data_IF_841294188603
#
_entry.id   IF_841294188603
#
_cell.length_a   1.000
_cell.length_b   1.000
_cell.length_c   1.000
_cell.angle_alpha   90.00
_cell.angle_beta   90.00
_cell.angle_gamma   90.00
#
_symmetry.space_group_name_H-M   'P 1'
#
loop_
_entity.id
_entity.type
_entity.pdbx_description
1 polymer ?
#
# COMPACT_ATOMS: atom_id res chain seq x y z
N UNK A 1 -10.00 21.39 -8.66
CA UNK A 1 -9.52 20.38 -8.28
C UNK A 1 -10.32 19.14 -8.85
N UNK A 2 -10.26 18.04 -9.37
CA UNK A 2 -11.05 16.95 -10.14
C UNK A 2 -10.47 15.84 -8.79
N UNK A 3 -11.30 16.04 -7.79
CA UNK A 3 -12.06 15.10 -7.08
C UNK A 3 -12.59 13.94 -7.74
N UNK A 4 -11.77 12.86 -8.42
CA UNK A 4 -12.07 11.85 -8.45
C UNK A 4 -13.76 11.10 -7.62
N UNK A 5 -14.99 11.53 -7.63
CA UNK A 5 -15.94 10.64 -7.38
C UNK A 5 -16.35 9.10 -7.57
N UNK A 6 -14.42 8.25 -7.72
CA UNK A 6 -14.41 7.20 -8.03
C UNK A 6 -14.73 6.38 -6.47
N UNK A 7 -15.79 5.92 -5.91
CA UNK A 7 -16.29 5.31 -5.30
C UNK A 7 -14.76 3.69 -5.11
N UNK A 8 -14.38 3.86 -4.28
CA UNK A 8 -13.40 2.80 -4.22
C UNK A 8 -13.56 1.60 -5.23
N UNK A 9 -13.42 0.69 -6.10
CA UNK A 9 -13.76 -0.08 -6.83
C UNK A 9 -13.60 -0.57 -6.38
N UNK A 10 -14.61 -1.75 -5.86
CA UNK A 10 -14.88 -3.08 -4.85
C UNK A 10 -13.62 -3.69 -4.97
N UNK A 11 -12.63 -3.89 -4.83
CA UNK A 11 -11.27 -4.82 -4.62
C UNK A 11 -11.88 -6.09 -4.55
N UNK A 12 -11.59 -6.62 -5.46
CA UNK A 12 -12.49 -8.25 -5.57
C UNK A 12 -10.93 -9.06 -5.92
N UNK A 13 -9.96 -8.40 -5.45
CA UNK A 13 -8.46 -9.46 -5.13
C UNK A 13 -8.14 -9.28 -4.08
N UNK A 14 -8.83 -8.77 -2.94
CA UNK A 14 -8.13 -9.12 -1.52
C UNK A 14 -8.62 -10.78 -1.31
N UNK A 15 -7.73 -11.33 -0.94
CA UNK A 15 -7.78 -12.87 -0.21
C UNK A 15 -8.94 -12.31 0.73
N UNK A 16 -9.33 -13.66 0.67
CA UNK A 16 -10.53 -14.46 1.64
C UNK A 16 -9.69 -14.13 3.12
N UNK A 17 -10.40 -13.55 3.75
CA UNK A 17 -10.02 -13.87 5.41
C UNK A 17 -10.48 -12.45 6.50
N UNK A 18 -10.11 -12.91 7.65
CA UNK A 18 -9.93 -11.68 8.36
C UNK A 18 -9.43 -10.41 8.65
N UNK A 19 -9.74 -9.12 8.64
CA UNK A 19 -9.61 -8.39 8.47
C UNK A 19 -7.83 -7.83 9.86
N UNK A 20 -6.73 -7.86 9.35
CA UNK A 20 -6.33 -7.67 10.32
C UNK A 20 -6.44 -6.27 11.31
N UNK A 21 -6.66 -6.02 12.18
CA UNK A 21 -6.66 -4.86 13.04
C UNK A 21 -4.69 -4.58 12.98
N UNK A 22 -4.63 -3.05 12.89
CA UNK A 22 -3.39 -2.87 13.18
C UNK A 22 -3.71 -1.49 14.07
N UNK A 23 -4.44 -1.01 15.12
CA UNK A 23 -4.53 -0.22 16.28
C UNK A 23 -5.17 0.78 14.85
N UNK A 24 -5.02 2.28 16.07
CA UNK A 24 -5.70 3.54 15.99
C UNK A 24 -6.85 3.51 14.38
N UNK A 25 -7.54 2.88 14.85
CA UNK A 25 -8.53 2.71 13.82
C UNK A 25 -8.77 2.23 12.47
N UNK A 26 -7.72 1.45 11.77
CA UNK A 26 -6.91 0.85 10.81
C UNK A 26 -7.54 -0.74 10.86
N UNK A 27 -7.75 -0.73 9.35
CA UNK A 27 -7.84 -2.45 9.05
C UNK A 27 -7.04 -3.11 7.74
N UNK A 28 -6.53 -3.66 7.87
CA UNK A 28 -5.24 -4.32 6.68
C UNK A 28 -5.96 -5.77 6.27
N UNK A 29 -6.03 -5.50 4.66
CA UNK A 29 -6.82 -6.66 3.90
C UNK A 29 -5.35 -7.10 2.72
N UNK A 30 -4.86 -8.58 2.99
CA UNK A 30 -4.38 -8.65 1.63
C UNK A 30 -4.59 -9.21 0.78
N UNK A 31 -3.92 -8.91 -0.04
CA UNK A 31 -4.06 -9.26 -1.61
C UNK A 31 -2.68 -9.77 -2.25
N UNK A 32 -2.66 -10.68 -3.86
CA UNK A 32 -2.25 -11.09 -4.27
C UNK A 32 -1.86 -9.89 -5.73
N UNK A 33 -0.84 -9.36 -5.76
CA UNK A 33 -0.90 -9.13 -7.31
C UNK A 33 0.41 -9.90 -8.11
N UNK A 34 -0.13 -9.69 -9.80
CA UNK A 34 0.87 -9.88 -10.36
C UNK A 34 1.69 -8.47 -10.68
N UNK A 35 2.71 -8.83 -11.32
CA UNK A 35 3.79 -7.67 -11.45
C UNK A 35 4.40 -7.77 -13.26
N UNK A 36 4.89 -6.73 -13.87
CA UNK A 36 5.31 -7.28 -15.39
C UNK A 36 6.64 -7.95 -15.37
N UNK A 37 7.24 -8.36 -14.23
CA UNK A 37 8.40 -9.47 -13.76
C UNK A 37 7.78 -10.63 -14.07
N UNK A 38 6.60 -10.90 -13.94
CA UNK A 38 5.78 -12.28 -14.41
C UNK A 38 5.64 -12.56 -13.31
N UNK A 39 6.11 -12.50 -12.15
CA UNK A 39 6.16 -13.20 -10.62
C UNK A 39 4.98 -12.15 -9.86
N UNK A 40 4.52 -12.77 -9.18
CA UNK A 40 3.37 -12.41 -8.03
C UNK A 40 3.65 -12.45 -6.39
N UNK A 41 3.28 -10.76 -6.01
CA UNK A 41 3.11 -9.79 -4.86
C UNK A 41 2.68 -10.07 -4.01
N UNK A 42 2.91 -10.29 -2.80
CA UNK A 42 1.70 -10.16 -1.22
C UNK A 42 1.45 -8.64 -1.22
N UNK A 43 0.55 -7.63 -1.16
CA UNK A 43 0.26 -6.51 -1.04
C UNK A 43 -0.82 -6.52 -0.03
N UNK A 44 -0.79 -5.49 0.55
CA UNK A 44 -1.89 -4.79 1.83
C UNK A 44 -2.63 -3.57 1.26
N UNK A 45 -4.34 -3.73 1.33
CA UNK A 45 -4.77 -2.83 1.27
C UNK A 45 -5.33 -2.37 3.06
N UNK A 46 -4.23 -1.03 3.15
CA UNK A 46 -5.26 -0.49 4.51
C UNK A 46 -6.47 0.76 4.35
N UNK A 47 -7.69 0.17 5.49
CA UNK A 47 -8.31 1.03 5.58
C UNK A 47 -8.14 1.51 7.05
N UNK A 48 -8.00 3.44 6.61
CA UNK A 48 -7.65 4.18 8.33
C UNK A 48 -8.72 4.89 8.20
N UNK A 49 -9.41 5.10 9.57
CA UNK A 49 -10.69 6.29 9.39
C UNK A 49 -9.87 7.44 10.28
N UNK A 50 -9.74 8.42 10.04
CA UNK A 50 -9.44 10.05 10.77
C UNK A 50 -10.68 10.54 10.64
N UNK A 51 -11.45 10.66 11.67
CA UNK A 51 -12.95 11.59 11.77
C UNK A 51 -13.52 10.83 11.55
N UNK A 52 -14.11 11.95 9.96
CA UNK A 52 -15.39 11.20 9.12
C UNK A 52 -14.62 10.83 8.19
N UNK A 53 -13.91 11.03 8.16
CA UNK A 53 -12.87 10.32 6.68
C UNK A 53 -12.27 8.58 6.81
N UNK A 54 -12.88 8.01 6.14
CA UNK A 54 -11.65 6.60 5.66
C UNK A 54 -10.84 6.88 4.58
N UNK A 55 -9.32 6.55 4.46
CA UNK A 55 -8.80 6.60 3.53
C UNK A 55 -8.11 5.44 3.49
N UNK A 56 -8.08 4.47 1.76
CA UNK A 56 -7.76 3.32 1.78
C UNK A 56 -6.07 4.05 0.61
N UNK A 57 -5.13 3.18 1.33
CA UNK A 57 -3.86 2.87 1.38
C UNK A 57 -3.44 1.15 0.45
N UNK A 58 -3.16 1.51 -0.17
CA UNK A 58 -2.31 0.66 -1.55
C UNK A 58 -1.00 0.26 -0.98
N UNK A 59 -0.65 -0.89 -0.23
CA UNK A 59 0.74 -0.94 -0.09
C UNK A 59 1.29 -2.57 -0.93
N UNK A 60 1.72 -2.01 -2.29
CA UNK A 60 2.41 -3.16 -2.86
C UNK A 60 3.96 -2.95 -3.56
N UNK A 61 4.53 -4.26 -4.06
CA UNK A 61 5.56 -4.14 -4.30
C UNK A 61 6.47 -5.21 -4.33
N UNK A 62 7.65 -5.91 -4.90
CA UNK A 62 8.66 -6.43 -4.83
C UNK A 62 9.72 -5.56 -4.22
N UNK A 63 9.83 -6.79 -2.73
CA UNK A 63 9.73 -8.01 -2.72
C UNK A 63 8.52 -8.06 -1.71
N UNK A 64 7.44 -9.24 -1.26
CA UNK A 64 6.33 -8.87 -0.15
C UNK A 64 7.06 -7.94 1.07
N UNK A 65 5.78 -7.58 1.10
CA UNK A 65 6.07 -6.45 2.43
C UNK A 65 5.22 -7.28 3.46
N UNK A 66 6.12 -7.13 4.41
CA UNK A 66 5.65 -8.25 5.75
C UNK A 66 4.59 -6.99 6.43
N UNK A 67 3.40 -7.72 7.38
CA UNK A 67 2.98 -6.81 7.87
C UNK A 67 3.40 -5.54 9.07
N UNK A 68 4.30 -5.75 9.92
CA UNK A 68 4.99 -4.64 10.59
C UNK A 68 5.22 -3.64 9.63
N UNK A 69 6.27 -3.70 8.61
CA UNK A 69 6.48 -2.87 7.62
C UNK A 69 5.37 -1.72 7.05
N UNK A 70 3.96 -2.92 6.74
CA UNK A 70 2.86 -2.01 6.25
C UNK A 70 1.88 -1.30 7.63
N UNK A 71 2.40 -1.73 8.73
CA UNK A 71 1.72 -1.08 9.84
C UNK A 71 2.54 0.44 10.01
N UNK A 72 3.95 0.53 10.18
CA UNK A 72 4.91 1.47 10.22
C UNK A 72 4.57 2.73 9.19
N UNK A 73 4.19 1.66 7.89
CA UNK A 73 3.64 2.86 6.40
C UNK A 73 2.53 3.58 7.02
N UNK A 74 1.48 2.39 6.99
CA UNK A 74 0.16 3.18 7.40
C UNK A 74 -0.25 4.23 8.44
N UNK A 75 0.91 3.76 10.09
CA UNK A 75 0.57 4.51 11.05
C UNK A 75 1.22 6.18 10.50
N UNK A 76 1.99 6.11 9.49
CA UNK A 76 2.90 7.48 9.38
C UNK A 76 1.82 8.14 8.37
N UNK A 77 1.29 7.88 7.23
CA UNK A 77 0.10 8.40 6.36
C UNK A 77 -0.71 8.73 7.40
N UNK A 78 -1.19 7.79 8.09
CA UNK A 78 -2.89 8.48 9.30
C UNK A 78 -2.32 9.50 9.91
N UNK A 79 -0.89 9.76 10.26
CA UNK A 79 -0.59 10.91 10.93
C UNK A 79 -0.38 12.03 9.80
N UNK A 80 -0.12 12.32 9.21
CA UNK A 80 -0.32 13.02 7.89
C UNK A 80 -1.15 13.34 7.71
N UNK A 81 -2.47 12.71 7.32
CA UNK A 81 -4.09 12.74 7.21
C UNK A 81 -4.65 13.71 8.22
N UNK A 82 -3.82 13.13 9.63
CA UNK A 82 -4.33 14.07 10.90
C UNK A 82 -3.97 15.16 10.89
N UNK A 83 -3.08 15.34 10.65
CA UNK A 83 -2.48 16.85 10.22
C UNK A 83 -3.08 18.03 9.13
N UNK A 84 -4.11 16.78 8.86
CA UNK A 84 -4.37 18.05 7.42
C UNK A 84 -3.86 17.83 6.30
N UNK A 85 -2.47 17.66 5.89
CA UNK A 85 -1.90 18.10 4.86
C UNK A 85 -0.61 16.79 4.91
N UNK A 86 -0.50 16.25 3.82
CA UNK A 86 0.89 15.07 3.20
C UNK A 86 1.80 16.31 2.29
N UNK A 87 2.50 17.27 3.04
CA UNK A 87 3.40 17.95 2.28
C UNK A 87 4.40 16.98 1.53
N UNK A 88 5.53 16.84 2.21
CA UNK A 88 6.56 15.74 2.40
C UNK A 88 5.98 14.21 1.97
N UNK A 89 6.87 13.61 1.23
CA UNK A 89 6.85 12.04 1.19
C UNK A 89 7.80 11.66 2.34
N UNK A 90 6.85 10.40 2.55
CA UNK A 90 7.24 9.35 3.27
C UNK A 90 8.87 8.90 3.29
N UNK A 91 9.30 8.87 4.50
CA UNK A 91 11.00 8.35 3.92
C UNK A 91 10.27 6.78 4.12
N UNK A 92 11.31 5.93 3.04
CA UNK A 92 11.03 4.53 3.04
C UNK A 92 11.77 3.73 3.95
N UNK A 93 11.04 3.12 4.96
CA UNK A 93 11.38 2.21 6.14
C UNK A 93 12.75 1.49 5.54
N UNK A 94 13.86 1.68 6.64
CA UNK A 94 15.39 1.07 6.20
C UNK A 94 15.10 -0.28 5.79
N UNK A 95 14.25 -1.39 5.84
CA UNK A 95 13.89 -2.85 5.78
C UNK A 95 13.46 -2.60 4.88
N UNK A 96 13.10 -1.67 3.98
CA UNK A 96 12.63 -2.36 2.85
C UNK A 96 13.91 -1.74 1.41
N UNK A 97 14.72 -1.00 1.85
CA UNK A 97 15.64 -0.54 1.32
C UNK A 97 16.35 -1.53 1.02
N UNK A 98 16.79 -2.16 2.23
CA UNK A 98 17.97 -3.71 2.66
C UNK A 98 17.37 -4.62 1.51
N UNK A 99 16.32 -4.59 0.79
CA UNK A 99 15.98 -5.89 -0.57
C UNK A 99 16.89 -5.45 -1.72
N UNK A 100 17.49 -6.43 -2.13
CA UNK A 100 18.20 -5.81 -3.46
C UNK A 100 17.40 -5.56 -4.46
N UNK A 101 17.61 -4.45 -5.24
CA UNK A 101 16.57 -3.74 -6.04
C UNK A 101 16.39 -4.91 -6.76
N UNK A 102 15.27 -5.19 -7.51
CA UNK A 102 14.82 -5.81 -8.93
C UNK A 102 15.51 -5.41 -10.18
N UNK A 103 16.51 -6.49 -10.87
CA UNK A 103 17.22 -5.93 -12.09
C UNK A 103 16.66 -5.18 -13.19
N UNK A 104 16.43 -4.24 -13.58
CA UNK A 104 15.57 -3.88 -14.57
C UNK A 104 15.55 -4.78 -15.73
N UNK A 105 14.27 -5.56 -16.15
CA UNK A 105 13.82 -6.67 -17.47
C UNK A 105 14.63 -5.43 -18.60
N UNK A 106 15.34 -5.84 -19.57
CA UNK A 106 16.12 -5.68 -20.58
C UNK A 106 14.60 -4.80 -21.62
N UNK A 107 14.14 -3.61 -21.74
CA UNK A 107 13.41 -2.71 -23.07
C UNK A 107 13.65 -4.08 -23.73
N UNK A 108 12.83 -4.12 -24.58
CA UNK A 108 13.00 -5.05 -25.69
C UNK A 108 12.51 -3.97 -27.06
N UNK A 109 13.41 -3.41 -28.04
CA UNK A 109 12.97 -2.01 -28.59
C UNK A 109 12.39 -2.92 -29.57
N UNK A 110 11.36 -1.83 -29.24
CA UNK A 110 10.15 -1.97 -30.62
C UNK A 110 10.48 -1.90 -32.07
N UNK A 111 10.64 -2.89 -33.10
CA UNK A 111 10.98 -2.87 -34.07
C UNK A 111 10.04 -2.57 -35.37
#
# INVERSE_FOLDING_TARGET
>A
ALVSDAAPEARSDLLPGEATDLGDESLAFSFVRAFDDGNQYTGFEVFVRVGATVAAVSLEGPPDMSLPQVSEIAAAQAACLEAGTCPDALPVPAALLATPAATPAAATPAA
#
